data_IF_746212593338
#
_entry.id   IF_746212593338
#
_cell.length_a   1.000
_cell.length_b   1.000
_cell.length_c   1.000
_cell.angle_alpha   90.00
_cell.angle_beta   90.00
_cell.angle_gamma   90.00
#
_symmetry.space_group_name_H-M   'P 1'
#
loop_
_entity.id
_entity.type
_entity.pdbx_description
1 polymer ?
#
# COMPACT_ATOMS: atom_id res chain seq x y z
N UNK A 1 -2.67 -31.20 4.29
CA UNK A 1 -2.16 -30.66 3.23
C UNK A 1 -3.01 -29.62 2.75
N UNK A 2 -2.61 -28.79 2.40
CA UNK A 2 -3.34 -27.77 1.41
C UNK A 2 -2.66 -26.85 0.60
N UNK A 3 -2.77 -26.84 -1.21
CA UNK A 3 -2.15 -26.70 -1.86
C UNK A 3 -3.14 -25.43 -2.76
N UNK A 4 -3.55 -24.24 -2.92
CA UNK A 4 -3.81 -22.99 -3.56
C UNK A 4 -2.96 -22.32 -4.48
N UNK A 5 -3.45 -22.01 -5.89
CA UNK A 5 -3.04 -20.63 -6.68
C UNK A 5 -4.20 -19.83 -7.08
N UNK A 6 -3.43 -18.68 -6.85
CA UNK A 6 -4.70 -17.25 -7.33
C UNK A 6 -3.89 -16.34 -8.50
N UNK A 7 -4.27 -16.02 -9.52
CA UNK A 7 -4.13 -15.39 -10.42
C UNK A 7 -4.83 -14.40 -10.25
N UNK A 8 -4.21 -12.88 -10.24
CA UNK A 8 -4.87 -11.30 -10.00
C UNK A 8 -4.37 -10.62 -11.69
N UNK A 9 -4.86 -10.28 -11.97
CA UNK A 9 -4.57 -8.92 -13.67
C UNK A 9 -5.15 -7.81 -13.41
N UNK A 10 -4.25 -7.13 -12.83
CA UNK A 10 -5.15 -5.35 -12.77
C UNK A 10 -4.58 -4.90 -14.09
N UNK A 11 -4.88 -4.20 -15.39
CA UNK A 11 -4.73 -3.86 -16.56
C UNK A 11 -5.46 -2.41 -16.36
N UNK A 12 -4.55 -0.92 -16.00
CA UNK A 12 -4.97 0.27 -16.11
C UNK A 12 -4.73 1.11 -17.52
N UNK A 13 -4.29 0.43 -18.80
CA UNK A 13 -3.72 0.64 -19.70
C UNK A 13 -4.68 1.41 -20.71
N UNK A 14 -5.27 2.36 -21.24
CA UNK A 14 -6.05 2.84 -21.94
C UNK A 14 -6.54 1.96 -23.22
N UNK A 15 -7.78 1.54 -23.40
CA UNK A 15 -8.07 0.47 -24.29
C UNK A 15 -8.29 1.23 -25.91
N UNK A 16 -8.01 2.71 -26.03
CA UNK A 16 -7.89 3.20 -27.34
C UNK A 16 -6.64 4.21 -27.10
N UNK A 17 -6.17 3.98 -28.23
CA UNK A 17 -4.78 5.20 -28.56
C UNK A 17 -3.23 4.95 -27.49
N UNK A 18 -3.34 3.64 -27.57
CA UNK A 18 -1.88 2.70 -27.33
C UNK A 18 -1.14 3.47 -28.01
N UNK A 19 0.25 3.64 -28.02
CA UNK A 19 1.39 4.27 -28.78
C UNK A 19 1.05 5.88 -29.46
N UNK A 20 0.20 6.35 -29.13
CA UNK A 20 -0.14 7.82 -28.89
C UNK A 20 0.33 8.41 -28.07
N UNK A 21 0.92 9.68 -28.31
CA UNK A 21 1.03 11.00 -27.50
C UNK A 21 -0.52 11.62 -27.16
N UNK A 22 -0.01 11.97 -25.45
CA UNK A 22 -1.13 12.68 -24.97
C UNK A 22 -0.48 13.69 -25.24
N UNK A 23 -1.61 14.43 -25.45
CA UNK A 23 -1.59 16.92 -26.21
C UNK A 23 -3.10 17.09 -24.97
N UNK A 24 -2.42 17.98 -24.31
CA UNK A 24 -2.68 18.81 -23.50
C UNK A 24 -2.48 20.72 -24.28
N UNK A 25 -3.74 20.76 -24.51
CA UNK A 25 -3.91 22.02 -25.10
C UNK A 25 -4.70 23.18 -24.11
N UNK A 26 -4.03 24.41 -23.50
CA UNK A 26 -4.79 25.24 -22.14
C UNK A 26 -5.36 26.10 -23.06
N UNK A 27 -5.92 26.68 -22.57
CA UNK A 27 -7.36 27.96 -23.29
C UNK A 27 -8.01 27.52 -24.85
N UNK A 28 -8.35 26.21 -24.90
CA UNK A 28 -8.70 25.59 -26.01
C UNK A 28 -10.29 25.96 -26.06
N UNK A 29 -10.01 27.44 -27.37
CA UNK A 29 -11.63 27.94 -27.29
C UNK A 29 -12.40 29.36 -26.23
N UNK A 30 -11.31 28.93 -25.34
CA UNK A 30 -12.04 29.94 -24.77
C UNK A 30 -10.93 29.93 -23.37
N UNK A 31 -10.32 30.73 -22.34
CA UNK A 31 -10.01 31.10 -21.33
C UNK A 31 -10.00 30.24 -20.35
N UNK A 32 -9.08 29.53 -19.76
CA UNK A 32 -8.78 28.54 -18.64
C UNK A 32 -10.00 27.45 -18.57
N UNK A 33 -10.38 27.13 -20.29
CA UNK A 33 -10.65 25.42 -20.83
C UNK A 33 -10.00 24.50 -21.34
N UNK A 34 -9.84 23.48 -20.89
CA UNK A 34 -8.43 22.44 -21.38
C UNK A 34 -9.21 21.45 -22.04
N UNK A 35 -8.42 21.22 -23.34
CA UNK A 35 -9.11 20.34 -23.87
C UNK A 35 -7.57 18.98 -23.78
N UNK A 36 -8.07 17.99 -23.79
CA UNK A 36 -6.93 16.86 -23.85
C UNK A 36 -6.97 15.58 -24.89
N UNK A 37 -6.11 14.93 -25.78
CA UNK A 37 -6.20 14.17 -26.89
C UNK A 37 -5.77 13.05 -26.50
N UNK A 38 -5.64 12.22 -26.66
CA UNK A 38 -4.69 11.00 -26.56
C UNK A 38 -4.90 9.56 -25.41
N UNK A 39 -4.93 8.98 -24.70
CA UNK A 39 -4.44 8.40 -23.76
C UNK A 39 -3.96 9.42 -22.71
N UNK A 40 -4.46 9.00 -21.06
CA UNK A 40 -4.01 9.59 -20.13
C UNK A 40 -2.53 9.14 -19.98
N UNK A 41 -1.57 10.60 -19.42
CA UNK A 41 -0.14 9.88 -19.46
C UNK A 41 0.26 9.02 -18.64
N UNK A 42 -0.79 8.44 -17.46
CA UNK A 42 -0.46 7.09 -16.60
C UNK A 42 -0.94 6.22 -17.23
N UNK A 43 -2.04 5.99 -18.18
CA UNK A 43 -2.32 4.98 -18.77
C UNK A 43 -1.67 4.31 -20.20
N UNK A 44 -0.33 4.83 -20.75
CA UNK A 44 0.61 4.39 -21.94
C UNK A 44 0.70 3.20 -21.47
N UNK A 45 1.58 2.78 -20.05
CA UNK A 45 2.10 1.65 -19.32
C UNK A 45 1.43 1.32 -18.12
N UNK A 46 0.54 1.08 -17.83
CA UNK A 46 0.24 0.63 -16.41
C UNK A 46 -0.70 -0.66 -16.14
N UNK A 47 0.03 -1.82 -15.77
CA UNK A 47 -0.90 -3.26 -15.65
C UNK A 47 0.54 -3.63 -14.20
N UNK A 48 -0.48 -4.61 -13.45
CA UNK A 48 -0.14 -5.39 -12.72
C UNK A 48 -0.84 -6.96 -12.61
N UNK A 49 0.04 -7.73 -12.92
CA UNK A 49 -0.38 -9.20 -12.88
C UNK A 49 0.38 -9.95 -11.29
N UNK A 50 0.17 -10.32 -10.81
CA UNK A 50 0.13 -11.55 -9.53
C UNK A 50 -0.53 -12.81 -9.38
N UNK A 51 0.71 -13.93 -9.83
CA UNK A 51 0.33 -14.88 -9.36
C UNK A 51 1.07 -15.27 -7.88
N UNK A 52 -0.16 -15.64 -7.17
CA UNK A 52 -0.22 -16.02 -5.78
C UNK A 52 -0.36 -17.63 -5.49
N UNK A 53 1.32 -18.66 -4.94
CA UNK A 53 0.92 -19.53 -4.66
C UNK A 53 1.29 -19.79 -3.53
N UNK A 54 0.34 -20.47 -2.64
CA UNK A 54 -0.19 -21.07 -1.13
C UNK A 54 -0.13 -22.22 -0.96
N UNK A 55 1.28 -22.89 0.17
CA UNK A 55 1.31 -24.58 0.36
C UNK A 55 0.90 -24.09 1.91
N UNK A 56 0.19 -25.49 2.45
CA UNK A 56 0.14 -25.18 3.72
C UNK A 56 0.49 -27.08 4.17
N UNK A 57 1.18 -27.28 5.12
CA UNK A 57 1.01 -28.36 5.83
C UNK A 57 0.94 -27.67 7.93
N UNK A 58 -0.16 -29.13 8.35
CA UNK A 58 -0.98 -28.70 9.43
C UNK A 58 -0.79 -29.54 9.93
N UNK A 59 -0.81 -30.02 11.51
CA UNK A 59 -0.32 -30.76 12.42
C UNK A 59 -1.47 -30.64 13.69
N UNK A 60 -1.78 -31.43 14.41
CA UNK A 60 -2.30 -31.14 15.62
C UNK A 60 -2.38 -32.49 16.31
N UNK A 61 -2.01 -32.70 18.18
CA UNK A 61 -1.86 -33.62 18.46
C UNK A 61 -2.72 -33.18 19.48
N UNK A 62 -3.20 -33.93 20.44
CA UNK A 62 -3.72 -34.13 21.26
C UNK A 62 -3.13 -34.67 22.78
N UNK A 63 -2.96 -34.21 24.00
CA UNK A 63 -2.22 -35.00 25.14
C UNK A 63 -2.96 -34.28 26.49
N UNK A 64 -3.90 -35.16 26.83
CA UNK A 64 -4.60 -34.55 28.11
C UNK A 64 -5.39 -33.33 27.90
N UNK A 65 -5.23 -32.71 28.82
CA UNK A 65 -6.05 -31.07 28.32
C UNK A 65 -5.11 -30.04 27.22
N UNK A 66 -4.28 -30.64 26.85
CA UNK A 66 -3.41 -29.92 25.56
C UNK A 66 -3.86 -30.40 23.91
N UNK A 67 -4.08 -28.86 23.36
CA UNK A 67 -4.32 -29.01 22.04
C UNK A 67 -3.06 -28.77 21.39
N UNK A 68 -2.16 -29.12 21.10
CA UNK A 68 -0.96 -29.11 20.19
C UNK A 68 -1.19 -28.52 18.74
N UNK A 69 -0.94 -27.84 18.14
CA UNK A 69 -0.86 -27.00 16.55
C UNK A 69 0.12 -26.63 15.47
N UNK A 70 1.17 -27.25 15.34
CA UNK A 70 2.31 -26.59 14.84
C UNK A 70 2.26 -26.60 13.04
N UNK A 71 2.57 -26.20 12.05
CA UNK A 71 2.26 -26.45 10.82
C UNK A 71 4.05 -25.38 10.27
N UNK A 72 3.92 -25.51 8.74
CA UNK A 72 4.36 -24.89 7.99
C UNK A 72 3.51 -24.21 6.98
N UNK A 73 3.95 -23.00 6.47
CA UNK A 73 2.87 -21.69 5.35
C UNK A 73 4.25 -21.54 4.32
N UNK A 74 4.17 -21.85 3.25
CA UNK A 74 4.83 -21.03 1.73
C UNK A 74 3.65 -20.00 1.22
N UNK A 75 3.96 -18.96 0.84
CA UNK A 75 3.21 -18.39 -0.30
C UNK A 75 4.23 -17.44 -0.91
N UNK A 76 4.27 -18.04 -1.99
CA UNK A 76 5.40 -17.55 -3.39
C UNK A 76 4.12 -16.72 -4.19
N UNK A 77 4.95 -15.17 -4.22
CA UNK A 77 4.41 -14.17 -5.04
C UNK A 77 5.33 -14.28 -6.60
N UNK A 78 4.38 -14.57 -7.90
CA UNK A 78 5.22 -14.40 -8.80
C UNK A 78 4.63 -12.81 -9.30
N UNK A 79 5.45 -11.62 -9.80
CA UNK A 79 5.04 -10.74 -9.96
C UNK A 79 5.71 -9.92 -11.28
N UNK A 80 4.66 -9.27 -11.74
CA UNK A 80 4.85 -8.51 -13.21
C UNK A 80 4.24 -6.74 -12.79
N UNK A 81 5.22 -6.05 -12.71
CA UNK A 81 4.61 -4.74 -13.17
C UNK A 81 5.14 -4.16 -13.61
N UNK A 82 4.47 -3.20 -15.02
CA UNK A 82 4.91 -1.87 -15.51
C UNK A 82 4.40 -0.84 -14.99
N UNK A 83 4.78 0.03 -15.00
CA UNK A 83 4.13 1.45 -14.88
C UNK A 83 5.07 2.82 -15.32
N UNK A 84 4.87 3.12 -16.72
CA UNK A 84 5.68 4.21 -17.09
C UNK A 84 4.90 5.23 -17.29
N UNK A 85 5.01 6.26 -16.93
CA UNK A 85 4.61 7.59 -17.24
C UNK A 85 4.88 8.54 -18.45
N UNK A 86 3.61 8.64 -19.45
CA UNK A 86 3.93 9.38 -20.40
C UNK A 86 5.16 8.67 -21.41
N UNK A 87 4.90 6.96 -21.29
CA UNK A 87 5.93 6.19 -22.66
C UNK A 87 5.48 6.60 -23.87
N UNK A 88 4.45 7.20 -24.21
CA UNK A 88 4.41 7.65 -25.86
C UNK A 88 4.17 8.87 -25.75
N UNK A 89 4.85 9.79 -24.82
CA UNK A 89 5.51 11.09 -24.89
C UNK A 89 3.57 11.82 -23.91
N UNK A 90 4.07 13.13 -23.35
CA UNK A 90 2.87 14.08 -23.26
C UNK A 90 3.29 15.36 -23.56
N UNK A 91 2.66 16.24 -23.94
CA UNK A 91 3.03 17.69 -24.82
C UNK A 91 1.64 18.25 -24.17
N UNK A 92 2.25 19.59 -23.60
CA UNK A 92 1.46 20.42 -23.54
C UNK A 92 1.48 21.68 -24.58
N UNK A 93 0.47 22.34 -24.71
CA UNK A 93 0.34 23.45 -25.62
C UNK A 93 -0.63 24.96 -25.47
N UNK A 94 0.02 25.82 -25.73
CA UNK A 94 -0.55 27.20 -24.89
C UNK A 94 -1.58 27.77 -26.40
N UNK A 95 -2.97 27.07 -26.14
CA UNK A 95 -3.71 27.76 -27.34
C UNK A 95 -3.28 26.84 -28.88
N UNK A 96 -4.85 27.01 -29.00
CA UNK A 96 -5.52 26.21 -30.39
C UNK A 96 -3.90 25.95 -31.42
N UNK A 97 -3.77 27.84 -31.62
CA UNK A 97 -3.00 27.79 -32.67
C UNK A 97 -1.32 27.89 -32.53
N UNK A 98 -1.11 27.30 -31.49
CA UNK A 98 0.61 26.42 -31.19
C UNK A 98 -0.11 25.15 -31.23
N UNK A 99 -1.09 24.37 -31.52
CA UNK A 99 -1.08 23.32 -31.26
C UNK A 99 -0.98 22.80 -33.01
N UNK A 100 -2.20 23.92 -33.28
CA UNK A 100 -2.02 24.00 -34.91
C UNK A 100 -0.51 23.92 -35.63
N UNK A 101 0.05 24.84 -35.17
CA UNK A 101 1.82 25.16 -35.61
C UNK A 101 2.25 23.87 -35.13
N UNK A 102 2.12 23.11 -34.09
CA UNK A 102 2.91 22.02 -33.77
C UNK A 102 4.41 22.72 -32.88
N UNK A 103 3.90 23.38 -32.22
CA UNK A 103 5.01 24.08 -31.30
C UNK A 103 4.20 24.01 -29.93
N UNK A 104 4.71 23.04 -28.78
CA UNK A 104 4.39 22.36 -27.56
C UNK A 104 5.26 23.88 -26.39
N UNK A 105 4.33 23.96 -25.53
CA UNK A 105 5.19 24.62 -24.29
C UNK A 105 5.94 23.43 -23.04
N UNK A 106 5.65 22.74 -22.86
CA UNK A 106 6.35 21.75 -22.64
C UNK A 106 6.29 20.31 -22.93
N UNK A 107 6.75 19.57 -22.66
CA UNK A 107 7.04 18.00 -22.99
C UNK A 107 7.76 17.02 -22.04
N UNK A 108 6.82 15.96 -21.49
CA UNK A 108 7.30 15.21 -20.93
C UNK A 108 7.61 13.79 -21.55
N UNK A 109 8.04 12.60 -21.02
CA UNK A 109 8.37 11.39 -21.66
C UNK A 109 9.58 10.80 -20.55
N UNK A 110 8.77 9.43 -20.08
CA UNK A 110 10.29 8.56 -19.41
C UNK A 110 9.50 7.23 -20.61
N UNK A 111 10.57 6.25 -20.78
CA UNK A 111 10.66 5.15 -21.04
C UNK A 111 11.92 4.06 -20.39
N UNK A 112 11.95 2.68 -20.98
CA UNK A 112 12.51 2.04 -20.13
C UNK A 112 13.93 2.47 -21.41
N UNK A 113 14.98 1.85 -20.96
CA UNK A 113 16.56 2.26 -21.29
C UNK A 113 16.71 1.29 -23.14
N UNK A 114 15.93 0.22 -22.85
CA UNK A 114 15.61 -0.58 -24.19
C UNK A 114 14.67 0.19 -25.21
N UNK A 115 13.97 0.50 -24.51
CA UNK A 115 12.47 1.24 -25.27
C UNK A 115 11.47 0.16 -25.05
N UNK A 116 11.99 -0.82 -24.56
CA UNK A 116 10.77 -1.79 -24.51
C UNK A 116 9.71 -2.05 -23.31
N UNK A 117 8.62 -2.04 -23.16
CA UNK A 117 8.03 -1.98 -22.21
C UNK A 117 7.85 -3.22 -20.91
N UNK A 118 8.81 -4.47 -21.26
CA UNK A 118 9.37 -5.20 -20.09
C UNK A 118 10.58 -4.63 -19.62
N UNK A 119 11.31 -4.23 -20.65
CA UNK A 119 12.58 -3.61 -19.91
C UNK A 119 12.47 -2.39 -18.87
N UNK A 120 10.93 -2.35 -18.68
CA UNK A 120 10.52 -1.14 -17.38
C UNK A 120 10.13 -2.03 -16.60
N UNK A 121 9.13 -2.86 -16.90
CA UNK A 121 8.49 -3.95 -15.97
C UNK A 121 9.18 -4.12 -14.76
N UNK A 122 8.61 -4.26 -13.64
CA UNK A 122 9.26 -5.22 -12.30
C UNK A 122 8.79 -6.51 -12.26
N UNK A 123 10.24 -7.51 -12.62
CA UNK A 123 9.50 -9.00 -13.07
C UNK A 123 10.12 -9.76 -12.00
N UNK A 124 9.41 -10.13 -10.68
CA UNK A 124 10.16 -10.62 -9.74
C UNK A 124 9.69 -11.77 -8.91
N UNK A 125 9.84 -12.59 -8.12
CA UNK A 125 9.40 -13.74 -7.60
C UNK A 125 10.01 -13.02 -5.57
N UNK A 126 9.15 -13.40 -4.74
CA UNK A 126 9.49 -12.97 -3.30
C UNK A 126 8.36 -14.34 -2.72
N UNK A 127 8.92 -14.81 -1.67
CA UNK A 127 8.07 -16.13 -0.67
C UNK A 127 7.73 -15.51 1.20
N UNK A 128 7.41 -15.94 1.31
CA UNK A 128 7.12 -15.97 2.53
C UNK A 128 7.04 -17.57 3.20
N UNK A 129 7.96 -17.46 3.89
CA UNK A 129 8.26 -18.83 4.92
C UNK A 129 7.70 -18.62 6.03
N UNK A 130 7.08 -19.64 6.59
CA UNK A 130 6.29 -19.51 8.14
C UNK A 130 6.34 -21.17 8.65
N UNK A 131 6.94 -21.17 10.02
CA UNK A 131 6.73 -21.81 11.05
C UNK A 131 5.82 -21.14 12.25
N UNK A 132 4.99 -21.99 12.69
CA UNK A 132 4.39 -21.86 13.64
C UNK A 132 3.59 -22.65 14.93
N UNK A 133 3.86 -22.80 15.62
CA UNK A 133 3.14 -23.56 16.72
C UNK A 133 2.41 -22.95 18.26
N UNK A 134 1.25 -23.80 17.94
CA UNK A 134 0.60 -23.40 19.43
C UNK A 134 0.30 -24.46 20.11
N UNK A 135 -0.15 -24.03 21.53
CA UNK A 135 -0.72 -24.97 22.29
C UNK A 135 -2.22 -23.89 22.91
N UNK A 136 -3.25 -25.09 22.87
CA UNK A 136 -5.09 -24.87 23.59
C UNK A 136 -4.48 -25.73 24.71
N UNK A 137 -5.15 -24.87 25.76
CA UNK A 137 -4.96 -25.73 26.96
C UNK A 137 -5.99 -25.68 27.94
N UNK A 138 -7.17 -26.55 28.19
CA UNK A 138 -8.16 -26.50 29.23
C UNK A 138 -7.56 -26.54 30.48
N UNK A 139 -7.08 -24.86 31.22
CA UNK A 139 -6.78 -25.02 32.36
C UNK A 139 -7.47 -25.51 33.46
N UNK A 140 -8.90 -25.70 33.05
CA UNK A 140 -10.27 -26.05 33.78
C UNK A 140 -11.40 -26.01 32.70
N UNK A 141 -12.46 -26.35 33.32
CA UNK A 141 -14.08 -26.91 32.91
C UNK A 141 -14.13 -25.23 31.93
N UNK A 142 -14.00 -24.32 33.18
CA UNK A 142 -13.99 -22.81 32.72
C UNK A 142 -13.09 -21.94 32.39
N UNK A 143 -11.76 -22.55 31.74
CA UNK A 143 -10.91 -21.44 31.41
C UNK A 143 -10.06 -22.69 30.59
N UNK A 144 -10.22 -21.97 28.56
CA UNK A 144 -8.98 -22.35 28.26
C UNK A 144 -8.34 -21.35 27.84
N UNK A 145 -6.94 -21.78 27.84
CA UNK A 145 -5.74 -20.50 26.87
C UNK A 145 -5.09 -21.24 25.95
N UNK A 146 -4.77 -20.36 25.03
CA UNK A 146 -4.22 -20.67 23.74
C UNK A 146 -2.77 -19.87 23.86
N UNK A 147 -1.50 -20.17 23.71
CA UNK A 147 0.20 -19.72 24.05
C UNK A 147 0.11 -20.17 22.25
N UNK A 148 0.89 -18.95 21.66
CA UNK A 148 1.66 -19.52 20.44
C UNK A 148 2.60 -18.43 19.73
N UNK A 149 3.51 -19.05 19.15
CA UNK A 149 4.45 -18.43 18.36
C UNK A 149 4.71 -18.60 16.84
N UNK A 150 5.00 -17.80 15.88
CA UNK A 150 4.82 -17.74 14.17
C UNK A 150 6.21 -17.40 14.43
N UNK A 151 7.22 -17.43 13.64
CA UNK A 151 8.28 -16.91 12.48
C UNK A 151 7.87 -17.27 11.33
N UNK A 152 8.19 -15.74 11.11
CA UNK A 152 7.89 -15.38 9.42
C UNK A 152 9.31 -14.64 8.52
N UNK A 153 9.75 -15.31 7.80
CA UNK A 153 11.08 -14.79 7.14
C UNK A 153 10.26 -14.52 5.56
N UNK A 154 10.49 -13.40 5.20
CA UNK A 154 10.22 -12.97 3.31
C UNK A 154 11.78 -13.24 2.94
N UNK A 155 11.61 -13.51 1.67
CA UNK A 155 12.82 -13.58 1.32
C UNK A 155 12.81 -13.63 -0.38
N UNK A 156 13.58 -13.25 -1.51
CA UNK A 156 13.61 -13.28 -2.81
C UNK A 156 15.00 -13.94 -3.27
N UNK A 157 14.83 -14.22 -4.36
CA UNK A 157 15.91 -14.52 -4.84
C UNK A 157 16.84 -13.78 -5.94
N UNK A 158 15.07 -12.31 -6.38
CA UNK A 158 15.72 -11.92 -6.92
C UNK A 158 15.77 -10.41 -5.96
N UNK A 159 16.54 -8.76 -6.86
CA UNK A 159 17.14 -7.98 -6.79
C UNK A 159 16.54 -7.18 -7.54
N UNK A 160 16.45 -5.98 -7.09
CA UNK A 160 16.79 -5.10 -8.09
C UNK A 160 17.71 -4.59 -8.24
N UNK A 161 17.99 -4.04 -10.05
CA UNK A 161 19.22 -3.39 -10.52
C UNK A 161 19.85 -2.63 -9.70
N UNK A 162 20.98 -2.90 -9.52
CA UNK A 162 22.03 -2.27 -8.61
C UNK A 162 22.25 -1.03 -9.62
N UNK A 163 21.85 0.22 -8.79
CA UNK A 163 22.38 1.60 -9.61
C UNK A 163 23.59 1.56 -9.02
N UNK A 164 24.86 1.64 -10.00
CA UNK A 164 25.98 2.65 -8.97
C UNK A 164 26.36 3.54 -8.95
N UNK A 165 25.51 4.34 -9.50
CA UNK A 165 26.11 6.47 -9.59
C UNK A 165 24.94 6.62 -8.32
N UNK A 166 23.91 5.26 -7.32
CA UNK A 166 23.03 5.56 -6.08
C UNK A 166 24.21 5.22 -5.19
N UNK A 167 24.75 3.76 -5.67
CA UNK A 167 25.50 3.02 -4.38
C UNK A 167 26.91 4.29 -4.14
N UNK A 168 27.74 4.89 -5.34
CA UNK A 168 29.01 5.64 -4.95
C UNK A 168 28.31 7.12 -4.21
N UNK A 169 26.82 7.37 -4.34
CA UNK A 169 26.90 8.59 -3.55
C UNK A 169 26.46 8.67 -2.54
N UNK A 170 25.50 7.07 -1.90
CA UNK A 170 25.01 7.11 -1.01
C UNK A 170 25.20 6.08 -0.05
N UNK A 171 26.34 5.24 -0.63
CA UNK A 171 27.55 3.77 0.34
C UNK A 171 26.56 2.68 0.50
N UNK A 172 25.20 2.79 0.02
CA UNK A 172 24.39 1.34 0.06
C UNK A 172 23.91 1.02 -1.02
N UNK A 173 23.07 -0.14 -1.33
CA UNK A 173 22.46 -0.69 -2.58
C UNK A 173 21.28 -0.28 -2.61
N UNK A 174 20.60 0.25 -3.32
CA UNK A 174 19.20 0.28 -3.74
C UNK A 174 18.08 -1.11 -3.37
N UNK A 175 18.47 -1.36 -2.35
CA UNK A 175 17.67 -2.90 -1.78
C UNK A 175 16.47 -3.57 -2.36
N UNK A 176 16.53 -4.67 -1.68
CA UNK A 176 14.61 -5.57 -1.90
C UNK A 176 14.44 -5.75 -0.51
N UNK A 177 13.55 -7.10 -0.08
CA UNK A 177 12.58 -6.98 0.72
C UNK A 177 13.53 -8.59 1.33
N UNK A 178 14.51 -9.01 0.46
CA UNK A 178 15.08 -10.34 0.68
C UNK A 178 15.34 -10.34 2.46
N UNK A 179 15.99 -11.70 3.34
CA UNK A 179 16.10 -11.37 5.07
C UNK A 179 15.36 -10.74 5.47
N UNK A 180 14.34 -10.33 5.51
CA UNK A 180 13.29 -9.54 6.71
C UNK A 180 12.45 -10.61 7.18
N UNK A 181 12.79 -10.43 8.40
CA UNK A 181 11.59 -11.54 9.05
C UNK A 181 11.13 -10.84 10.73
N UNK A 182 9.86 -11.84 10.87
CA UNK A 182 9.19 -11.32 12.22
C UNK A 182 9.08 -12.61 12.83
N UNK A 183 8.99 -12.13 14.45
CA UNK A 183 8.07 -13.39 15.29
C UNK A 183 6.85 -12.91 15.75
N UNK A 184 5.87 -13.47 15.81
CA UNK A 184 4.51 -13.06 16.09
C UNK A 184 4.57 -13.71 17.07
N UNK A 185 3.92 -13.67 18.28
CA UNK A 185 3.33 -13.94 19.77
C UNK A 185 2.01 -13.92 19.76
N UNK A 186 1.23 -14.77 20.38
CA UNK A 186 -0.04 -14.71 20.12
C UNK A 186 -0.63 -15.50 21.84
N UNK A 187 -1.64 -15.31 22.81
CA UNK A 187 -2.14 -15.10 24.02
C UNK A 187 -3.24 -14.93 24.04
N UNK A 188 -4.34 -15.81 24.09
CA UNK A 188 -5.90 -15.58 24.13
C UNK A 188 -6.32 -16.43 25.61
N UNK A 189 -7.42 -15.95 25.99
CA UNK A 189 -8.19 -16.69 27.03
C UNK A 189 -9.61 -16.95 26.68
N UNK A 190 -10.12 -17.79 27.40
CA UNK A 190 -11.86 -17.74 27.34
C UNK A 190 -12.12 -18.14 28.79
N UNK A 191 -12.62 -17.41 29.35
CA UNK A 191 -13.31 -17.35 30.78
C UNK A 191 -14.63 -17.17 30.97
N UNK A 192 -15.27 -18.51 31.38
CA UNK A 192 -16.48 -18.95 31.56
C UNK A 192 -16.79 -18.31 33.56
N UNK A 193 -17.02 -17.20 33.89
CA UNK A 193 -16.97 -16.24 34.88
C UNK A 193 -18.05 -17.38 35.42
N UNK A 194 -19.72 -16.87 34.81
CA UNK A 194 -20.41 -17.89 35.95
C UNK A 194 -21.53 -18.40 34.08
N UNK A 195 -22.24 -19.33 34.89
CA UNK A 195 -23.44 -19.70 33.86
C UNK A 195 -24.12 -18.59 32.76
N UNK A 196 -23.84 -17.41 33.18
CA UNK A 196 -24.11 -16.20 31.85
C UNK A 196 -23.24 -15.31 31.57
N UNK A 197 -22.39 -15.61 32.18
CA UNK A 197 -20.69 -14.41 31.84
C UNK A 197 -20.00 -14.89 31.28
N UNK A 198 -19.16 -14.52 30.17
CA UNK A 198 -18.25 -15.40 29.71
C UNK A 198 -17.40 -13.52 29.55
N UNK A 199 -15.76 -14.06 29.77
CA UNK A 199 -14.56 -12.98 29.69
C UNK A 199 -13.75 -13.74 28.58
N UNK A 200 -13.74 -13.00 27.46
CA UNK A 200 -12.21 -13.18 26.29
C UNK A 200 -11.20 -11.99 26.63
N UNK A 201 -9.68 -12.78 26.04
CA UNK A 201 -9.00 -12.03 25.98
C UNK A 201 -8.15 -12.68 25.10
N UNK A 202 -7.36 -11.28 24.42
CA UNK A 202 -6.08 -11.80 23.48
C UNK A 202 -5.08 -10.76 23.79
N UNK A 203 -4.06 -10.81 23.12
CA UNK A 203 -2.65 -10.49 23.30
C UNK A 203 -2.15 -10.66 22.32
N UNK A 204 -1.35 -10.24 21.49
CA UNK A 204 -0.52 -10.58 20.55
C UNK A 204 -0.01 -9.68 19.53
N UNK A 205 0.73 -9.85 18.47
CA UNK A 205 2.08 -9.50 17.59
C UNK A 205 1.41 -9.71 16.23
N UNK A 206 0.97 -9.43 14.82
CA UNK A 206 0.85 -9.29 13.85
C UNK A 206 1.12 -8.98 12.46
N UNK A 207 1.77 -9.91 11.53
CA UNK A 207 2.50 -9.31 10.56
C UNK A 207 1.51 -8.33 9.49
N UNK A 208 1.74 -7.07 9.51
CA UNK A 208 1.03 -6.54 8.40
C UNK A 208 1.43 -6.57 6.89
N UNK A 209 0.01 -6.57 6.05
CA UNK A 209 0.01 -7.04 4.82
C UNK A 209 0.42 -5.84 4.01
N UNK A 210 2.03 -5.41 3.56
CA UNK A 210 2.14 -4.48 2.39
C UNK A 210 1.45 -4.88 0.95
N UNK A 211 1.09 -3.85 0.48
CA UNK A 211 0.70 -3.81 -0.87
C UNK A 211 1.86 -3.87 -1.98
N UNK A 212 1.67 -5.68 -2.76
CA UNK A 212 2.92 -5.50 -3.40
C UNK A 212 3.66 -4.76 -4.59
N UNK A 213 2.74 -3.42 -4.72
CA UNK A 213 2.89 -2.32 -5.82
C UNK A 213 4.00 -1.77 -5.15
N UNK A 214 4.26 -1.65 -3.57
CA UNK A 214 5.04 -0.76 -2.94
C UNK A 214 6.30 -1.24 -3.22
N UNK A 215 6.73 -2.94 -3.02
CA UNK A 215 7.62 -3.72 -3.08
C UNK A 215 7.79 -3.15 -4.49
N UNK A 216 7.66 -3.61 -5.75
CA UNK A 216 7.83 -3.13 -6.59
C UNK A 216 8.39 -2.40 -7.30
N UNK A 217 8.08 -0.80 -6.65
CA UNK A 217 8.54 0.36 -7.05
C UNK A 217 9.91 0.22 -6.85
N UNK A 218 10.37 0.05 -6.03
CA UNK A 218 12.06 -0.35 -6.02
C UNK A 218 12.48 -1.16 -7.19
N UNK A 219 11.86 -2.32 -7.98
CA UNK A 219 12.61 -3.01 -8.48
C UNK A 219 12.08 -2.34 -10.08
N UNK A 220 11.29 -1.87 -10.23
CA UNK A 220 10.86 -1.27 -11.83
C UNK A 220 11.59 0.35 -11.56
N UNK A 221 11.63 1.21 -10.42
CA UNK A 221 12.09 2.71 -10.34
C UNK A 221 13.52 2.53 -10.06
N UNK A 222 13.96 1.44 -10.43
CA UNK A 222 15.91 1.21 -9.42
C UNK A 222 16.96 2.64 -10.38
N UNK A 223 16.16 3.08 -10.88
CA UNK A 223 16.94 4.13 -11.79
C UNK A 223 18.15 3.68 -12.86
N UNK A 224 17.94 2.24 -12.83
CA UNK A 224 18.63 1.39 -14.38
C UNK A 224 17.60 1.40 -14.97
N UNK A 225 16.29 0.49 -15.00
CA UNK A 225 15.83 -0.13 -16.19
C UNK A 225 14.84 1.66 -16.75
N UNK A 226 14.50 2.13 -16.31
CA UNK A 226 13.59 3.44 -16.79
C UNK A 226 14.76 4.78 -16.70
N UNK A 227 14.56 5.65 -17.57
CA UNK A 227 15.11 6.74 -17.45
C UNK A 227 13.62 7.75 -17.81
N UNK A 228 13.80 9.32 -17.52
CA UNK A 228 13.20 10.14 -17.53
C UNK A 228 14.09 11.11 -18.86
N UNK A 229 13.67 11.40 -19.45
CA UNK A 229 13.70 12.76 -20.91
C UNK A 229 14.12 13.75 -19.73
N UNK A 230 15.54 14.27 -20.06
CA UNK A 230 16.12 15.34 -19.92
C UNK A 230 16.76 16.42 -21.15
N UNK A 231 15.70 17.63 -20.89
CA UNK A 231 16.82 17.96 -22.56
C UNK A 231 18.20 18.65 -22.60
N UNK A 232 18.89 18.49 -20.95
CA UNK A 232 20.47 18.71 -20.72
C UNK A 232 21.14 17.15 -21.38
N UNK A 233 20.50 16.26 -21.43
CA UNK A 233 20.77 14.89 -21.68
C UNK A 233 20.63 14.58 -22.85
N UNK A 234 20.01 15.31 -23.73
CA UNK A 234 19.63 15.19 -25.68
C UNK A 234 20.97 15.94 -26.13
N UNK A 235 20.66 15.04 -27.34
CA UNK A 235 21.79 15.67 -28.33
C UNK A 235 22.00 17.32 -28.75
N UNK A 236 22.75 17.83 -28.88
CA UNK A 236 22.16 19.45 -29.43
C UNK A 236 21.65 19.48 -30.70
N UNK A 237 20.58 20.47 -31.03
CA UNK A 237 19.47 20.61 -31.65
C UNK A 237 18.54 19.66 -31.33
N UNK A 238 18.44 18.51 -30.65
CA UNK A 238 17.35 18.36 -30.55
C UNK A 238 16.37 19.16 -29.60
N UNK A 239 15.11 19.15 -30.43
CA UNK A 239 14.19 20.05 -30.03
C UNK A 239 12.58 19.03 -29.82
N UNK A 240 11.74 18.30 -29.07
CA UNK A 240 11.13 17.84 -28.87
C UNK A 240 9.56 18.66 -28.89
N UNK A 241 9.95 20.39 -28.76
CA UNK A 241 8.78 21.17 -28.41
C UNK A 241 8.30 21.64 -29.58
N UNK A 242 9.56 21.27 -31.11
CA UNK A 242 8.66 22.02 -32.75
C UNK A 242 8.25 20.56 -33.24
N UNK A 243 7.42 21.28 -34.33
CA UNK A 243 7.27 19.77 -35.20
C UNK A 243 6.48 18.94 -34.86
N UNK A 244 5.79 18.93 -33.37
CA UNK A 244 5.34 17.91 -32.72
C UNK A 244 4.20 17.40 -33.43
N UNK A 245 4.90 15.65 -33.59
CA UNK A 245 3.36 14.55 -34.45
C UNK A 245 3.51 13.69 -33.66
N UNK A 246 2.69 12.29 -33.66
CA UNK A 246 2.57 11.60 -32.78
C UNK A 246 3.87 10.66 -33.05
N UNK A 247 4.58 10.87 -33.54
CA UNK A 247 6.05 9.83 -33.43
C UNK A 247 7.09 10.65 -32.88
N UNK A 248 7.91 9.91 -31.74
CA UNK A 248 9.07 10.41 -30.67
C UNK A 248 9.61 10.47 -31.83
N UNK A 249 10.52 11.65 -31.06
CA UNK A 249 11.90 11.97 -32.22
C UNK A 249 12.89 10.84 -31.96
N UNK A 250 13.81 10.18 -32.76
CA UNK A 250 14.89 9.45 -32.51
C UNK A 250 15.91 9.90 -31.56
N UNK A 251 16.12 11.87 -31.30
CA UNK A 251 16.63 11.93 -30.44
C UNK A 251 16.71 11.91 -29.27
N UNK A 252 15.14 12.04 -28.80
CA UNK A 252 14.83 11.49 -27.10
C UNK A 252 14.95 9.85 -27.02
N UNK A 253 14.58 9.43 -27.86
CA UNK A 253 14.83 7.98 -27.29
C UNK A 253 16.27 7.72 -27.10
N UNK A 254 17.26 8.42 -27.64
CA UNK A 254 18.86 8.20 -27.75
C UNK A 254 19.02 8.86 -26.37
N UNK A 255 18.52 10.15 -25.82
CA UNK A 255 18.47 10.31 -24.44
C UNK A 255 17.98 9.48 -23.43
N UNK A 256 16.96 9.01 -23.71
CA UNK A 256 16.68 7.72 -22.66
C UNK A 256 17.28 7.26 -22.81
N UNK A 257 18.02 6.37 -23.84
CA UNK A 257 18.69 5.39 -23.91
C UNK A 257 20.40 5.50 -23.29
N UNK A 258 20.67 6.61 -23.48
CA UNK A 258 21.98 7.43 -22.52
C UNK A 258 21.94 7.99 -21.24
N UNK A 259 20.68 8.23 -20.90
CA UNK A 259 20.62 8.74 -19.46
C UNK A 259 21.54 8.49 -18.41
N UNK A 260 22.12 9.41 -17.53
CA UNK A 260 23.10 8.87 -16.20
C UNK A 260 22.50 8.33 -15.61
N UNK A 261 22.56 7.51 -15.10
CA UNK A 261 22.53 6.55 -13.70
C UNK A 261 21.54 7.39 -12.50
N UNK A 262 22.64 8.28 -11.93
CA UNK A 262 22.43 8.86 -10.71
C UNK A 262 21.35 10.16 -11.20
N UNK A 263 21.21 10.64 -12.38
CA UNK A 263 20.09 11.53 -12.51
C UNK A 263 18.56 11.41 -12.59
N UNK A 264 18.64 9.55 -12.45
CA UNK A 264 17.08 8.39 -12.39
C UNK A 264 16.31 8.69 -11.24
N UNK A 265 15.28 8.68 -11.71
CA UNK A 265 14.59 8.45 -10.16
C UNK A 265 15.00 7.19 -9.77
N UNK A 266 15.08 6.92 -8.08
CA UNK A 266 15.45 5.98 -7.23
C UNK A 266 14.39 5.70 -6.38
N UNK A 267 13.71 4.10 -6.87
CA UNK A 267 13.10 3.63 -5.67
C UNK A 267 13.83 2.52 -5.34
N UNK A 268 13.26 2.72 -3.47
CA UNK A 268 14.68 1.55 -2.81
C UNK A 268 13.80 0.99 -1.21
N UNK A 269 13.89 0.00 -0.81
CA UNK A 269 13.88 -0.73 0.68
C UNK A 269 14.58 -0.44 1.69
N UNK A 270 14.52 0.68 2.41
CA UNK A 270 15.56 0.79 3.22
C UNK A 270 16.24 -0.13 4.02
N UNK A 271 17.77 -0.31 4.16
CA UNK A 271 18.78 -1.51 4.56
C UNK A 271 18.39 -1.83 6.17
N UNK A 272 17.48 -0.80 7.26
CA UNK A 272 16.72 -1.14 8.27
C UNK A 272 15.71 -1.07 8.10
N UNK A 273 14.97 -1.43 6.72
CA UNK A 273 13.53 -1.57 7.01
C UNK A 273 13.02 -2.90 7.50
N UNK A 274 12.09 -3.10 8.43
CA UNK A 274 11.23 -4.30 9.01
C UNK A 274 10.30 -4.71 8.73
N UNK A 275 9.99 -6.06 7.91
CA UNK A 275 8.07 -5.98 8.20
C UNK A 275 7.11 -5.84 8.88
N UNK A 276 6.27 -4.50 8.70
CA UNK A 276 5.48 -4.00 9.74
C UNK A 276 4.83 -5.16 10.54
N UNK A 277 4.62 -4.40 11.78
CA UNK A 277 3.94 -5.44 12.74
C UNK A 277 3.16 -4.74 13.26
N UNK A 278 2.15 -5.28 13.64
CA UNK A 278 0.96 -4.47 14.59
C UNK A 278 1.12 -5.25 16.18
N UNK A 279 0.58 -4.75 16.88
CA UNK A 279 0.44 -5.12 18.37
C UNK A 279 -0.51 -5.32 18.73
N UNK A 280 -1.48 -6.00 19.31
CA UNK A 280 -3.25 -5.80 19.47
C UNK A 280 -3.44 -6.59 20.31
N UNK A 281 -4.31 -5.69 21.91
CA UNK A 281 -4.90 -6.38 22.89
C UNK A 281 -6.39 -6.16 22.77
N UNK A 282 -7.24 -7.15 23.13
CA UNK A 282 -8.62 -7.30 22.72
C UNK A 282 -9.13 -8.28 23.85
N UNK A 283 -10.35 -7.14 24.84
CA UNK A 283 -10.90 -7.94 25.76
C UNK A 283 -12.14 -7.23 26.09
N UNK A 284 -12.77 -8.90 25.60
CA UNK A 284 -14.38 -8.83 25.40
C UNK A 284 -15.11 -9.48 26.63
N UNK A 285 -16.02 -8.62 26.88
CA UNK A 285 -17.28 -9.37 27.96
C UNK A 285 -18.53 -9.79 27.61
N UNK A 286 -19.24 -10.91 27.91
CA UNK A 286 -20.09 -11.20 27.43
C UNK A 286 -21.39 -11.57 28.31
N UNK A 287 -22.55 -11.18 28.90
CA UNK A 287 -23.34 -11.54 29.78
C UNK A 287 -24.55 -11.89 29.09
N UNK A 288 -25.74 -12.63 29.24
CA UNK A 288 -26.53 -13.12 28.71
C UNK A 288 -27.68 -12.55 30.10
N UNK A 289 -28.79 -11.78 29.62
CA UNK A 289 -29.64 -11.35 30.84
C UNK A 289 -31.10 -11.62 30.05
N UNK A 290 -31.44 -12.53 30.66
CA UNK A 290 -32.86 -13.13 30.33
C UNK A 290 -33.06 -13.26 28.53
N UNK A 291 -33.58 -12.87 27.92
CA UNK A 291 -33.24 -12.72 26.18
C UNK A 291 -32.46 -11.94 25.52
N UNK A 292 -32.03 -11.05 26.61
CA UNK A 292 -31.06 -10.27 25.77
C UNK A 292 -29.06 -11.07 25.98
N UNK A 293 -28.44 -10.69 25.00
CA UNK A 293 -26.74 -10.64 24.96
C UNK A 293 -26.26 -9.27 25.26
N UNK A 294 -25.40 -8.83 26.34
CA UNK A 294 -24.36 -7.75 26.25
C UNK A 294 -23.52 -8.54 25.58
N UNK A 295 -22.62 -7.48 25.10
CA UNK A 295 -21.27 -7.84 24.39
C UNK A 295 -20.55 -6.40 24.74
N UNK A 296 -19.48 -6.25 25.60
CA UNK A 296 -18.60 -5.27 25.69
C UNK A 296 -16.97 -5.33 25.16
N UNK A 297 -16.69 -4.80 24.25
CA UNK A 297 -15.47 -5.08 23.91
C UNK A 297 -14.30 -3.68 23.80
N UNK A 298 -13.25 -4.06 24.36
CA UNK A 298 -12.10 -3.04 24.44
C UNK A 298 -11.12 -3.64 23.33
N UNK A 299 -10.57 -2.70 22.51
CA UNK A 299 -9.72 -3.40 21.60
C UNK A 299 -8.41 -1.76 21.55
N UNK A 300 -7.16 -2.58 21.49
CA UNK A 300 -5.98 -1.34 21.35
C UNK A 300 -5.25 -2.33 20.84
N UNK A 301 -4.49 -1.37 19.71
CA UNK A 301 -3.13 -1.53 18.70
C UNK A 301 -2.80 -0.85 18.52
N UNK A 302 -1.24 -1.32 18.64
CA UNK A 302 -0.45 -0.03 18.10
C UNK A 302 0.73 -0.69 16.88
N UNK A 303 0.90 -0.19 15.61
CA UNK A 303 0.97 -0.27 14.83
C UNK A 303 2.42 -0.01 13.98
N UNK A 304 3.25 -0.15 13.67
CA UNK A 304 4.31 -0.01 12.80
C UNK A 304 3.46 0.45 11.17
N UNK A 305 3.81 1.44 10.21
CA UNK A 305 3.32 1.75 9.08
C UNK A 305 4.62 1.89 8.32
N UNK A 306 4.56 1.48 7.21
CA UNK A 306 5.67 1.43 6.15
C UNK A 306 5.03 2.84 5.69
N UNK A 307 5.99 4.14 4.71
CA UNK A 307 5.96 5.15 4.54
C UNK A 307 7.38 5.62 3.81
N UNK A 308 7.13 6.60 2.83
CA UNK A 308 7.73 6.49 1.88
C UNK A 308 8.94 7.87 2.69
N UNK A 309 9.98 8.14 2.40
CA UNK A 309 11.15 9.48 2.87
C UNK A 309 11.94 9.61 1.64
N UNK A 310 12.59 10.78 1.61
CA UNK A 310 13.60 10.97 0.56
C UNK A 310 14.76 11.44 1.00
N UNK A 311 15.63 10.61 0.21
CA UNK A 311 16.66 10.53 0.59
C UNK A 311 17.41 12.05 0.01
N UNK A 312 18.54 12.51 1.43
CA UNK A 312 19.51 13.75 0.92
C UNK A 312 20.24 13.37 -0.13
N UNK A 313 20.62 14.23 -1.60
CA UNK A 313 21.68 13.84 -2.23
C UNK A 313 23.16 14.60 -1.57
N UNK A 314 22.96 15.30 -0.53
CA UNK A 314 24.09 16.23 0.11
C UNK A 314 24.56 14.97 1.05
N UNK A 315 24.16 14.55 2.19
CA UNK A 315 24.91 13.79 3.22
C UNK A 315 24.28 12.43 3.20
N UNK A 316 23.43 11.67 2.48
CA UNK A 316 23.00 10.55 2.70
C UNK A 316 22.14 10.19 3.77
N UNK A 317 22.44 10.70 4.73
CA UNK A 317 21.08 10.98 5.36
C UNK A 317 19.72 10.83 5.20
N UNK A 318 19.12 9.85 5.76
CA UNK A 318 17.43 10.02 6.00
C UNK A 318 17.17 11.43 6.88
N UNK A 319 16.68 12.38 5.87
CA UNK A 319 15.55 13.09 6.80
C UNK A 319 16.37 14.56 7.15
N UNK A 320 17.76 15.27 6.32
CA UNK A 320 18.12 16.25 6.54
C UNK A 320 17.39 17.07 4.99
N UNK A 321 17.15 17.56 5.56
CA UNK A 321 15.93 18.11 4.47
C UNK A 321 16.57 18.63 3.03
N UNK A 322 16.58 17.92 2.26
CA UNK A 322 17.46 17.68 0.60
C UNK A 322 16.84 19.04 -0.16
N UNK A 323 15.74 19.59 0.33
CA UNK A 323 14.77 20.70 -0.72
C UNK A 323 15.18 22.19 0.39
N UNK A 324 15.88 22.91 -0.03
CA UNK A 324 15.91 24.41 0.23
C UNK A 324 14.70 24.54 0.47
N UNK A 325 14.59 25.30 1.60
CA UNK A 325 13.18 26.26 1.79
C UNK A 325 13.02 27.18 1.01
N UNK A 326 12.30 27.60 0.20
CA UNK A 326 12.04 28.62 -0.67
C UNK A 326 11.56 29.68 -0.21
N UNK A 327 10.75 29.75 1.05
CA UNK A 327 10.35 30.21 1.95
C UNK A 327 9.98 30.09 3.32
N UNK A 328 9.70 30.41 4.34
CA UNK A 328 8.59 30.33 5.37
C UNK A 328 7.53 30.82 5.64
N UNK A 329 6.89 30.34 6.05
CA UNK A 329 5.59 30.70 6.40
C UNK A 329 5.36 31.31 7.50
N UNK A 330 3.96 32.26 7.69
CA UNK A 330 3.86 33.13 8.83
C UNK A 330 3.98 32.41 10.17
N UNK A 331 3.75 31.07 10.02
CA UNK A 331 3.56 29.95 11.37
C UNK A 331 5.21 29.54 11.38
N UNK A 332 6.13 30.23 10.75
CA UNK A 332 7.77 29.66 10.93
C UNK A 332 8.15 28.40 10.25
N UNK A 333 6.95 27.37 9.43
CA UNK A 333 7.33 26.56 8.61
C UNK A 333 8.24 26.01 7.58
N UNK A 334 8.92 25.72 6.81
CA UNK A 334 9.71 25.73 5.69
C UNK A 334 8.54 25.45 4.76
N UNK A 335 8.65 26.61 3.69
CA UNK A 335 8.04 26.20 2.57
C UNK A 335 9.14 25.39 1.52
N UNK A 336 8.73 24.26 1.32
CA UNK A 336 10.01 23.28 -0.05
C UNK A 336 9.05 23.37 -1.23
N UNK A 337 10.28 24.00 -2.03
CA UNK A 337 9.66 24.12 -3.13
C UNK A 337 10.27 22.68 -4.00
N UNK A 338 8.84 22.34 -4.28
CA UNK A 338 9.11 20.94 -5.35
C UNK A 338 8.30 21.05 -6.57
N UNK A 339 8.89 21.30 -7.67
CA UNK A 339 8.64 21.09 -9.21
C UNK A 339 8.11 19.51 -9.55
N UNK A 340 7.51 19.16 -9.97
CA UNK A 340 7.09 17.53 -10.54
C UNK A 340 8.55 16.95 -10.66
N UNK A 341 9.24 18.20 -11.81
CA UNK A 341 10.66 17.42 -12.21
C UNK A 341 11.71 17.03 -11.32
N UNK A 342 11.44 17.41 -10.01
CA UNK A 342 12.38 16.87 -9.23
C UNK A 342 11.73 15.95 -8.29
N UNK A 343 10.59 15.45 -8.99
CA UNK A 343 10.25 14.29 -8.34
C UNK A 343 10.89 12.38 -9.30
N UNK A 344 11.17 13.31 -10.59
CA UNK A 344 11.63 12.45 -11.38
C UNK A 344 13.27 12.23 -11.63
N UNK A 345 13.70 13.02 -10.44
CA UNK A 345 15.03 12.47 -10.18
C UNK A 345 15.24 12.30 -8.46
N UNK A 346 13.94 12.39 -7.70
CA UNK A 346 14.13 11.90 -6.40
C UNK A 346 14.90 11.06 -6.00
N UNK A 347 15.24 10.23 -4.72
CA UNK A 347 15.28 8.97 -4.54
C UNK A 347 14.58 9.27 -3.05
N UNK A 348 13.47 8.13 -3.35
CA UNK A 348 12.40 7.66 -2.35
C UNK A 348 12.89 6.31 -1.47
N UNK A 349 12.41 6.59 -0.49
CA UNK A 349 13.04 4.84 0.50
C UNK A 349 11.98 4.52 1.04
N UNK A 350 11.44 3.36 0.95
CA UNK A 350 10.33 2.94 1.93
C UNK A 350 11.13 2.36 3.53
N UNK A 351 10.38 3.03 4.56
CA UNK A 351 11.28 2.95 5.79
C UNK A 351 9.89 2.60 7.01
N UNK A 352 10.05 2.44 8.06
CA UNK A 352 8.94 2.15 9.01
C UNK A 352 8.94 3.18 9.94
N UNK A 353 7.84 3.48 10.58
CA UNK A 353 7.39 4.61 11.24
C UNK A 353 6.21 4.03 12.29
N UNK A 354 6.68 3.97 13.66
CA UNK A 354 6.08 3.60 14.94
C UNK A 354 5.11 5.18 15.34
N UNK A 355 4.32 4.71 16.06
CA UNK A 355 2.99 5.63 16.52
C UNK A 355 1.50 5.55 16.07
N UNK A 356 1.65 4.69 14.88
CA UNK A 356 -0.14 4.40 14.52
C UNK A 356 -0.76 3.71 15.95
N UNK A 357 -1.81 4.07 15.95
CA UNK A 357 -2.86 3.20 17.14
C UNK A 357 -3.58 3.48 16.89
N UNK A 358 -4.46 2.48 17.26
CA UNK A 358 -5.98 2.41 17.53
C UNK A 358 -6.80 2.14 18.66
N UNK A 359 -7.02 2.64 19.37
CA UNK A 359 -8.58 2.30 20.41
C UNK A 359 -10.04 2.35 20.41
N UNK A 360 -10.50 1.43 20.74
CA UNK A 360 -11.74 1.18 20.10
C UNK A 360 -12.68 0.92 21.67
N UNK A 361 -13.34 0.75 21.78
CA UNK A 361 -14.85 0.81 22.75
C UNK A 361 -16.25 0.80 22.09
N UNK A 362 -16.32 -0.60 22.26
CA UNK A 362 -18.09 -1.09 21.80
C UNK A 362 -18.92 -1.79 22.99
N UNK A 363 -19.53 -1.03 22.62
CA UNK A 363 -21.01 -1.95 23.83
C UNK A 363 -22.52 -2.46 22.40
N UNK A 364 -22.65 -3.57 22.78
CA UNK A 364 -23.49 -3.99 22.13
C UNK A 364 -25.11 -5.13 22.57
N UNK A 365 -26.23 -4.70 22.63
CA UNK A 365 -27.04 -5.33 23.12
C UNK A 365 -28.07 -6.22 21.96
N UNK A 366 -27.72 -7.36 21.55
CA UNK A 366 -28.40 -8.71 20.71
C UNK A 366 -29.94 -8.82 21.55
N UNK A 367 -30.73 -9.32 20.85
CA UNK A 367 -31.72 -10.19 21.11
C UNK A 367 -32.25 -11.14 19.99
N UNK A 368 -32.71 -12.54 20.35
CA UNK A 368 -33.37 -13.10 19.37
C UNK A 368 -34.67 -13.13 19.78
N UNK A 369 -35.99 -13.33 19.08
CA UNK A 369 -37.16 -13.48 18.84
C UNK A 369 -37.72 -14.41 18.19
N UNK A 370 -38.95 -15.00 18.67
CA UNK A 370 -39.81 -16.05 17.25
C UNK A 370 -38.60 -17.31 17.25
N UNK A 371 -38.47 -17.94 18.21
CA UNK A 371 -37.49 -18.78 17.80
C UNK A 371 -36.29 -18.67 16.72
N UNK A 372 -35.61 -17.66 16.89
CA UNK A 372 -34.77 -17.27 15.95
C UNK A 372 -34.75 -17.24 14.62
N UNK A 373 -36.29 -16.85 14.43
CA UNK A 373 -37.00 -15.99 13.03
C UNK A 373 -36.71 -14.53 12.95
N UNK A 374 -36.69 -13.47 14.04
CA UNK A 374 -36.20 -12.52 14.52
C UNK A 374 -34.54 -12.20 15.25
N UNK A 375 -34.35 -11.35 15.09
CA UNK A 375 -33.33 -10.52 15.56
C UNK A 375 -33.53 -9.08 15.71
N UNK A 376 -32.88 -8.60 16.53
CA UNK A 376 -32.44 -7.22 17.08
C UNK A 376 -31.47 -6.90 17.93
N UNK A 377 -30.57 -5.67 17.20
CA UNK A 377 -29.35 -5.42 17.79
C UNK A 377 -29.36 -3.66 17.89
N UNK A 378 -29.06 -3.10 18.73
CA UNK A 378 -28.81 -1.86 19.29
C UNK A 378 -27.12 -2.08 19.61
N UNK A 379 -26.21 -0.91 19.36
CA UNK A 379 -24.58 -1.15 19.26
C UNK A 379 -24.13 0.19 19.21
N UNK A 380 -23.37 0.88 20.17
CA UNK A 380 -22.18 2.25 19.87
C UNK A 380 -21.07 1.82 20.12
N UNK A 381 -20.09 2.22 19.25
CA UNK A 381 -18.65 2.08 19.59
C UNK A 381 -17.95 3.79 19.09
N UNK A 382 -17.43 3.49 19.91
CA UNK A 382 -16.24 5.13 20.67
C UNK A 382 -14.76 4.89 19.82
N UNK A 383 -14.29 5.36 18.68
CA UNK A 383 -12.83 5.08 18.36
C UNK A 383 -11.77 6.60 18.33
N UNK A 384 -10.44 6.35 18.71
CA UNK A 384 -9.40 7.01 18.62
C UNK A 384 -8.68 6.09 17.86
N UNK A 385 -8.33 7.27 16.66
CA UNK A 385 -7.38 5.81 15.40
C UNK A 385 -6.25 6.75 15.41
N UNK A 386 -5.39 7.12 15.35
CA UNK A 386 -4.40 7.98 14.85
C UNK A 386 -3.50 7.06 14.18
N UNK A 387 -2.93 7.97 12.43
CA UNK A 387 -2.44 6.94 11.60
C UNK A 387 -1.16 8.01 11.31
N UNK A 388 0.39 7.61 10.76
CA UNK A 388 1.06 8.20 9.92
C UNK A 388 0.56 8.75 8.80
N UNK A 389 0.06 8.01 7.80
CA UNK A 389 -0.29 7.96 6.72
C UNK A 389 -0.84 6.92 5.88
N UNK A 390 -2.05 7.70 5.43
CA UNK A 390 -2.90 6.84 4.94
C UNK A 390 -2.44 6.13 3.31
N UNK A 391 -1.41 5.92 2.91
CA UNK A 391 -0.65 6.02 1.73
C UNK A 391 -1.56 4.96 0.19
N UNK A 392 -2.56 5.69 -0.13
CA UNK A 392 -3.32 5.30 -1.14
C UNK A 392 -2.77 5.18 -2.72
N UNK A 393 -1.85 5.60 -2.72
CA UNK A 393 -1.24 5.40 -4.28
C UNK A 393 -0.53 4.13 -4.37
N UNK A 394 -0.29 3.87 -5.78
CA UNK A 394 0.89 3.12 -6.10
C UNK A 394 2.02 3.63 -6.12
N UNK A 395 2.22 4.69 -6.03
CA UNK A 395 3.97 5.62 -7.04
C UNK A 395 4.58 6.17 -5.09
N UNK A 396 5.70 5.87 -5.39
CA UNK A 396 6.51 6.31 -4.44
C UNK A 396 6.06 8.19 -4.06
N UNK A 397 6.17 8.49 -4.85
CA UNK A 397 5.77 10.24 -5.40
C UNK A 397 4.91 10.64 -4.79
N UNK A 398 3.92 9.88 -5.27
CA UNK A 398 2.46 10.56 -5.10
C UNK A 398 1.72 9.70 -3.34
N UNK A 399 2.31 9.04 -2.80
CA UNK A 399 2.41 8.67 -1.45
C UNK A 399 2.98 9.22 -0.55
N UNK A 400 4.01 10.36 -0.62
CA UNK A 400 5.07 11.02 0.19
C UNK A 400 4.11 12.21 0.06
N UNK A 401 3.96 12.90 -1.25
CA UNK A 401 3.25 14.04 -1.61
C UNK A 401 2.33 14.42 -0.54
N UNK A 402 1.06 13.08 -0.94
CA UNK A 402 0.00 12.93 -0.34
C UNK A 402 -0.46 13.11 1.48
N UNK A 403 0.54 12.69 1.97
CA UNK A 403 0.64 12.47 3.49
C UNK A 403 0.53 13.62 4.35
N UNK A 404 -0.13 13.71 4.76
CA UNK A 404 -0.68 15.15 5.39
C UNK A 404 0.35 15.21 6.56
N UNK A 405 0.91 16.56 7.12
CA UNK A 405 1.33 16.45 8.17
C UNK A 405 2.80 18.00 7.60
N UNK A 406 3.17 18.32 8.99
CA UNK A 406 3.99 19.63 9.55
C UNK A 406 5.93 18.86 9.33
N UNK A 407 6.14 18.18 8.95
CA UNK A 407 7.22 17.40 8.49
C UNK A 407 6.95 16.18 7.18
N UNK A 408 7.28 16.81 6.25
CA UNK A 408 7.52 15.47 5.34
C UNK A 408 8.30 14.21 5.08
N UNK A 409 9.50 14.41 6.15
CA UNK A 409 10.07 13.14 6.04
C UNK A 409 9.78 12.66 7.45
N UNK A 410 9.49 13.48 8.34
CA UNK A 410 9.26 12.57 10.14
C UNK A 410 8.14 12.99 10.55
N UNK A 411 7.09 12.42 9.79
CA UNK A 411 5.39 12.67 10.14
C UNK A 411 5.24 12.09 11.48
N UNK A 412 4.71 12.63 12.85
CA UNK A 412 4.10 12.22 13.87
C UNK A 412 2.42 11.77 13.34
N UNK A 413 2.13 10.76 14.10
CA UNK A 413 0.83 10.17 14.11
C UNK A 413 0.01 10.95 14.35
N UNK A 414 -1.06 11.07 14.03
CA UNK A 414 -1.99 11.80 14.14
C UNK A 414 -3.59 11.40 13.68
N UNK A 415 -4.63 12.06 13.96
CA UNK A 415 -5.93 11.73 13.84
C UNK A 415 -6.10 11.04 12.09
N UNK A 416 -6.72 10.27 12.26
CA UNK A 416 -6.95 9.13 10.98
C UNK A 416 -8.05 9.67 10.24
N UNK A 417 -8.14 10.02 9.09
CA UNK A 417 -8.82 10.86 7.87
C UNK A 417 -9.94 9.41 7.99
N UNK A 418 -9.68 8.22 8.02
CA UNK A 418 -11.15 7.29 8.66
C UNK A 418 -11.61 7.10 9.59
N UNK A 419 -11.04 7.96 10.39
CA UNK A 419 -11.95 7.65 11.92
C UNK A 419 -13.65 8.05 12.09
N UNK A 420 -14.40 7.45 12.50
CA UNK A 420 -15.74 7.62 13.16
C UNK A 420 -15.54 7.27 14.37
N UNK A 421 -15.51 8.40 15.29
CA UNK A 421 -15.38 8.62 16.56
C UNK A 421 -15.96 8.03 17.53
N UNK A 422 -17.77 8.58 16.75
CA UNK A 422 -19.03 7.95 17.59
C UNK A 422 -19.68 7.15 16.34
N UNK A 423 -20.06 6.11 16.48
CA UNK A 423 -21.23 5.15 16.04
C UNK A 423 -22.28 4.48 16.56
N UNK A 424 -23.63 4.91 16.76
CA UNK A 424 -24.38 4.55 16.92
C UNK A 424 -25.17 3.44 15.67
N UNK A 425 -25.48 2.26 16.04
CA UNK A 425 -25.93 1.59 15.40
C UNK A 425 -27.50 0.38 15.78
N UNK A 426 -28.77 0.33 14.26
CA UNK A 426 -29.51 -0.35 15.55
C UNK A 426 -29.76 -1.60 13.96
N UNK A 427 -30.29 -2.45 13.87
CA UNK A 427 -30.62 -3.53 13.07
C UNK A 427 -31.49 -4.41 13.34
N UNK A 428 -32.92 -4.31 12.96
CA UNK A 428 -33.67 -5.20 12.76
C UNK A 428 -33.65 -6.27 11.53
N UNK A 429 -33.86 -7.88 12.40
CA UNK A 429 -34.27 -8.41 11.00
C UNK A 429 -35.24 -9.42 12.01
N UNK A 430 -36.08 -9.96 10.55
CA UNK A 430 -37.23 -10.42 10.84
C UNK A 430 -37.69 -11.66 9.94
N UNK A 431 -38.19 -12.94 9.96
CA UNK A 431 -38.57 -13.80 8.64
C UNK A 431 -39.95 -14.13 8.85
N UNK A 432 -40.68 -14.02 7.25
CA UNK A 432 -42.19 -14.25 7.30
C UNK A 432 -42.09 -15.57 6.26
N UNK A 433 -43.30 -15.98 6.59
CA UNK A 433 -43.66 -17.22 5.66
C UNK A 433 -44.56 -16.55 4.84
N UNK A 434 -44.87 -15.51 3.84
CA UNK A 434 -45.87 -15.09 3.26
C UNK A 434 -46.48 -16.01 2.02
N UNK A 435 -45.97 -16.60 1.41
CA UNK A 435 -46.09 -17.81 0.53
C UNK A 435 -45.74 -19.66 0.83
N UNK A 436 -45.43 -20.01 2.03
CA UNK A 436 -46.12 -21.21 2.67
C UNK A 436 -44.38 -20.98 3.50
N UNK A 437 -44.43 -22.52 4.09
CA UNK A 437 -43.56 -22.37 5.07
C UNK A 437 -42.35 -22.99 4.60
N UNK A 438 -42.09 -22.92 2.79
CA UNK A 438 -40.78 -23.30 2.60
C UNK A 438 -40.73 -22.19 1.83
N UNK A 439 -41.34 -21.17 1.76
CA UNK A 439 -40.93 -19.79 1.32
C UNK A 439 -40.78 -18.61 1.98
N UNK A 440 -39.26 -18.48 2.64
CA UNK A 440 -39.22 -17.32 3.91
C UNK A 440 -39.02 -15.94 2.89
N UNK A 441 -39.27 -14.97 3.43
CA UNK A 441 -39.31 -13.92 3.15
C UNK A 441 -38.34 -13.35 4.37
N UNK A 442 -37.21 -13.01 4.26
CA UNK A 442 -36.41 -12.14 5.39
C UNK A 442 -36.39 -10.65 5.26
N UNK A 443 -36.78 -9.68 6.18
CA UNK A 443 -36.38 -8.30 6.25
C UNK A 443 -35.61 -7.78 6.86
N UNK A 444 -34.75 -6.78 6.64
CA UNK A 444 -33.08 -6.58 7.47
C UNK A 444 -33.27 -4.93 6.63
N UNK A 445 -33.28 -4.25 8.49
CA UNK A 445 -33.19 -3.01 8.24
C UNK A 445 -31.91 -2.52 9.18
#
# INVERSE_FOLDING_TARGET
>A
VSFSTKEQITSQMSPVGQGLPFFQINDCGAQGIRCELGPDIFRSANQLATETTFTKLKGTYYMGNHKFTFGYENKLWDIYNVFIEAQDGGYEFEGIANYQAQIASSFEHQNSRDLTELGGAAVFEYYLDSFYFQDEIDISEKLNVLVGVRYDEFDSDDSPAVNQGFVDAYGFENGGIAGTNLINYRLSFDYEIDEVSRLKGLFGTFSSKLPTVWISNAYSNDGVRIATYNQANAAAGCNPLVGVTTTMPACVNDAITNAPLLAAKVDFIAPSFEWPETQTFNLTYEREMGDWLLTSTYLNSKQEEANYRILDAGTGIIGDRALPAVLTAPDGRPILSQSESQFKTTKFGLYNNSGAQREVFSVQMSRFFNDGEGAFSIGYTHQNIDMICSMQSSTSHSNYGKCPGSDFQYRPASRSIYETEHRLFATLSSTHYFFGPESPTTFNL
#
